data_IF_303204531384
#
_entry.id   IF_303204531384
#
_cell.length_a   1.000
_cell.length_b   1.000
_cell.length_c   1.000
_cell.angle_alpha   90.00
_cell.angle_beta   90.00
_cell.angle_gamma   90.00
#
_symmetry.space_group_name_H-M   'P 1'
#
loop_
_entity.id
_entity.type
_entity.pdbx_description
1 polymer ?
#
# COMPACT_ATOMS: atom_id res chain seq x y z
N UNK A 1 52.61 -54.85 -58.81
CA UNK A 1 50.88 -55.89 -58.86
C UNK A 1 50.74 -55.89 -57.03
N UNK A 2 49.27 -55.53 -56.67
CA UNK A 2 48.31 -55.97 -55.95
C UNK A 2 48.88 -55.94 -54.52
N UNK A 3 48.06 -55.90 -53.29
CA UNK A 3 46.89 -54.81 -53.03
C UNK A 3 47.01 -55.46 -51.33
N UNK A 4 46.22 -54.45 -50.55
CA UNK A 4 45.38 -54.62 -49.54
C UNK A 4 45.71 -55.08 -47.79
N UNK A 5 45.73 -53.96 -47.13
CA UNK A 5 44.77 -54.14 -46.02
C UNK A 5 44.77 -55.78 -44.86
N UNK A 6 44.91 -55.38 -43.48
CA UNK A 6 44.45 -56.17 -42.18
C UNK A 6 44.94 -55.20 -41.12
N UNK A 7 43.98 -54.88 -40.71
CA UNK A 7 43.17 -55.05 -39.62
C UNK A 7 43.38 -55.68 -38.33
N UNK A 8 42.97 -55.00 -37.33
CA UNK A 8 43.32 -55.32 -35.89
C UNK A 8 42.13 -56.07 -34.95
N UNK A 9 42.04 -57.32 -34.42
CA UNK A 9 41.09 -57.73 -33.99
C UNK A 9 41.11 -57.42 -32.07
N UNK A 10 39.72 -57.55 -32.28
CA UNK A 10 38.63 -57.06 -31.14
C UNK A 10 38.96 -56.89 -29.67
N UNK A 11 38.66 -57.10 -28.92
CA UNK A 11 38.39 -56.59 -27.61
C UNK A 11 37.26 -57.78 -26.75
N UNK A 12 37.93 -58.39 -25.58
CA UNK A 12 37.24 -59.71 -24.90
C UNK A 12 36.37 -58.80 -23.58
N UNK A 13 35.34 -58.92 -24.02
CA UNK A 13 34.47 -58.28 -22.91
C UNK A 13 34.12 -59.40 -21.49
N UNK A 14 34.06 -58.59 -20.33
CA UNK A 14 33.57 -59.21 -19.01
C UNK A 14 32.67 -60.34 -18.93
N UNK A 15 32.76 -61.04 -17.92
CA UNK A 15 31.91 -61.98 -17.40
C UNK A 15 30.58 -61.29 -16.61
N UNK A 16 29.30 -61.48 -17.42
CA UNK A 16 28.35 -60.71 -16.36
C UNK A 16 28.12 -61.45 -14.65
N UNK A 17 27.14 -60.98 -13.80
CA UNK A 17 27.54 -61.81 -12.67
C UNK A 17 25.67 -62.55 -12.47
N UNK A 18 25.81 -63.33 -11.74
CA UNK A 18 24.23 -63.97 -11.83
C UNK A 18 22.94 -63.57 -11.15
N UNK A 19 21.83 -63.95 -11.70
CA UNK A 19 20.56 -63.69 -11.51
C UNK A 19 20.10 -63.81 -9.73
N UNK A 20 19.99 -62.41 -9.07
CA UNK A 20 18.87 -62.70 -7.72
C UNK A 20 17.77 -63.37 -7.82
N UNK A 21 17.34 -64.05 -6.60
CA UNK A 21 15.64 -64.42 -6.77
C UNK A 21 14.76 -63.96 -6.32
N UNK A 22 13.47 -64.18 -7.07
CA UNK A 22 12.51 -62.98 -7.06
C UNK A 22 11.74 -63.43 -5.80
N UNK A 23 11.10 -62.12 -4.93
CA UNK A 23 10.12 -62.08 -3.76
C UNK A 23 9.31 -62.74 -4.02
N UNK A 24 8.49 -63.90 -3.21
CA UNK A 24 7.67 -64.68 -2.64
C UNK A 24 6.15 -63.74 -2.14
N UNK A 25 5.18 -63.86 -3.28
CA UNK A 25 3.75 -63.20 -3.07
C UNK A 25 3.24 -63.60 -1.34
N UNK A 26 3.03 -62.15 -0.94
CA UNK A 26 2.25 -62.51 0.89
C UNK A 26 0.49 -62.26 0.13
N UNK A 27 -0.15 -62.73 0.65
CA UNK A 27 -2.09 -62.30 0.43
C UNK A 27 -2.20 -61.03 0.70
N UNK A 28 -2.38 -59.90 0.11
CA UNK A 28 -2.93 -58.60 0.61
C UNK A 28 -4.32 -59.16 0.98
N UNK A 29 -4.81 -58.27 1.81
CA UNK A 29 -6.07 -58.16 2.49
C UNK A 29 -6.96 -56.93 2.29
N UNK A 30 -8.52 -57.73 1.92
CA UNK A 30 -9.06 -56.81 1.29
C UNK A 30 -9.56 -56.16 2.09
N UNK A 31 -9.42 -54.51 1.45
CA UNK A 31 -9.95 -53.77 2.31
C UNK A 31 -10.84 -53.05 1.69
N UNK A 32 -12.34 -53.01 1.92
CA UNK A 32 -13.32 -52.75 1.19
C UNK A 32 -13.19 -51.37 1.11
N UNK A 33 -12.90 -50.12 0.23
CA UNK A 33 -13.17 -49.22 -0.15
C UNK A 33 -14.49 -48.80 -0.24
N UNK A 34 -15.26 -48.18 0.47
CA UNK A 34 -16.29 -47.40 0.21
C UNK A 34 -16.04 -46.52 -0.28
N UNK A 35 -17.04 -45.93 -1.73
CA UNK A 35 -17.33 -45.22 -2.73
C UNK A 35 -17.84 -44.35 -2.77
N UNK A 36 -17.56 -43.17 -1.58
CA UNK A 36 -18.19 -42.08 -1.21
C UNK A 36 -17.30 -40.93 -0.81
N UNK A 37 -15.73 -40.82 -1.93
CA UNK A 37 -15.73 -39.67 -1.43
C UNK A 37 -15.62 -38.53 -2.99
N UNK A 38 -16.33 -37.61 -2.68
CA UNK A 38 -16.61 -36.63 -3.49
C UNK A 38 -15.19 -35.60 -3.50
N UNK A 39 -15.51 -36.37 -5.41
CA UNK A 39 -14.41 -35.04 -5.76
C UNK A 39 -14.45 -34.47 -5.43
N UNK A 40 -14.89 -32.96 -4.76
CA UNK A 40 -15.06 -31.50 -4.70
C UNK A 40 -13.76 -31.28 -3.78
N UNK A 41 -12.97 -31.68 -3.15
CA UNK A 41 -11.31 -31.02 -2.80
C UNK A 41 -10.67 -30.89 -4.03
N UNK A 42 -10.46 -31.29 -5.25
CA UNK A 42 -9.55 -31.07 -5.69
C UNK A 42 -9.89 -29.83 -6.77
N UNK A 43 -10.96 -29.67 -7.18
CA UNK A 43 -11.83 -28.24 -7.79
C UNK A 43 -11.68 -26.73 -7.35
N UNK A 44 -11.38 -27.01 -5.87
CA UNK A 44 -10.76 -25.97 -5.01
C UNK A 44 -9.62 -25.52 -4.94
N UNK A 45 -8.04 -26.87 -5.35
CA UNK A 45 -6.98 -26.42 -4.85
C UNK A 45 -6.70 -26.09 -6.65
N UNK A 46 -7.87 -26.46 -7.62
CA UNK A 46 -7.42 -25.98 -9.05
C UNK A 46 -7.81 -24.45 -9.03
N UNK A 47 -9.02 -24.15 -8.69
CA UNK A 47 -9.63 -23.34 -8.37
C UNK A 47 -8.09 -21.83 -8.14
N UNK A 48 -7.66 -22.19 -6.69
CA UNK A 48 -6.48 -21.47 -5.82
C UNK A 48 -5.52 -21.47 -6.66
N UNK A 49 -5.26 -22.25 -7.18
CA UNK A 49 -4.42 -22.42 -8.60
C UNK A 49 -4.31 -21.77 -9.85
N UNK A 50 -5.29 -21.41 -10.02
CA UNK A 50 -5.89 -20.36 -11.17
C UNK A 50 -6.10 -19.03 -10.69
N UNK A 51 -6.00 -18.61 -9.52
CA UNK A 51 -6.51 -17.33 -9.22
C UNK A 51 -4.99 -16.87 -9.09
N UNK A 52 -4.20 -17.72 -8.25
CA UNK A 52 -3.05 -17.21 -8.56
C UNK A 52 -2.21 -16.93 -9.75
N UNK A 53 -2.68 -18.04 -10.54
CA UNK A 53 -1.83 -18.00 -11.94
C UNK A 53 -2.42 -16.37 -12.56
N UNK A 54 -4.06 -15.94 -12.93
CA UNK A 54 -4.94 -14.98 -12.99
C UNK A 54 -3.90 -13.99 -12.46
N UNK A 55 -4.04 -13.92 -11.27
CA UNK A 55 -3.19 -12.74 -10.34
C UNK A 55 -1.63 -12.61 -10.60
N UNK A 56 -0.88 -13.29 -11.35
CA UNK A 56 0.40 -13.18 -11.56
C UNK A 56 0.56 -12.86 -12.50
N UNK A 57 -0.58 -13.29 -13.33
CA UNK A 57 -0.61 -12.86 -15.01
C UNK A 57 -1.12 -11.13 -15.44
N UNK A 58 -2.04 -10.55 -14.30
CA UNK A 58 -2.29 -9.17 -14.03
C UNK A 58 -0.78 -8.47 -13.44
N UNK A 59 -0.45 -8.68 -12.71
CA UNK A 59 0.97 -8.32 -11.80
C UNK A 59 1.95 -8.09 -13.06
N UNK A 60 1.92 -9.06 -14.07
CA UNK A 60 2.80 -9.24 -15.42
C UNK A 60 2.21 -8.25 -16.34
N UNK A 61 1.57 -8.56 -16.50
CA UNK A 61 0.48 -7.12 -17.47
C UNK A 61 0.59 -5.95 -16.89
N UNK A 62 0.28 -5.55 -16.12
CA UNK A 62 0.56 -4.19 -15.54
C UNK A 62 2.26 -4.18 -15.21
N UNK A 63 2.99 -4.49 -14.85
CA UNK A 63 4.70 -4.69 -15.11
C UNK A 63 5.06 -4.43 -16.56
N UNK A 64 4.70 -5.09 -17.39
CA UNK A 64 4.99 -5.46 -19.03
C UNK A 64 4.24 -3.75 -19.23
N UNK A 65 3.14 -3.33 -18.72
CA UNK A 65 2.63 -2.16 -19.31
C UNK A 65 3.38 -1.10 -18.80
N UNK A 66 3.77 -1.11 -17.22
CA UNK A 66 5.19 0.11 -17.06
C UNK A 66 6.42 0.18 -17.77
N UNK A 67 6.59 -1.20 -18.25
CA UNK A 67 7.38 -0.90 -19.08
C UNK A 67 7.36 -0.07 -20.09
N UNK A 68 6.22 -0.65 -21.36
CA UNK A 68 5.84 -0.05 -22.31
C UNK A 68 5.73 1.51 -22.24
N UNK A 69 4.75 2.13 -21.42
CA UNK A 69 5.43 3.15 -20.49
C UNK A 69 6.78 3.83 -20.65
N UNK A 70 7.53 3.26 -19.84
CA UNK A 70 8.64 3.93 -19.85
C UNK A 70 9.54 3.73 -21.08
N UNK A 71 9.09 2.68 -21.98
CA UNK A 71 9.78 2.94 -23.03
C UNK A 71 9.33 3.81 -24.22
N UNK A 72 7.68 4.45 -24.01
CA UNK A 72 7.34 6.19 -24.58
C UNK A 72 7.70 7.11 -23.89
N UNK A 73 7.75 7.12 -22.71
CA UNK A 73 8.66 8.24 -22.04
C UNK A 73 9.78 8.59 -22.29
N UNK A 74 10.77 7.72 -22.86
CA UNK A 74 12.13 7.53 -22.88
C UNK A 74 12.38 8.43 -24.66
N UNK A 75 11.24 7.86 -25.48
CA UNK A 75 11.15 7.99 -27.03
C UNK A 75 10.73 9.53 -26.81
N UNK A 76 9.77 10.20 -25.44
CA UNK A 76 9.34 11.49 -26.16
C UNK A 76 10.17 12.79 -26.03
N UNK A 77 11.61 12.80 -25.99
CA UNK A 77 12.51 13.64 -25.23
C UNK A 77 12.39 14.66 -26.37
N UNK A 78 11.45 14.42 -27.94
CA UNK A 78 11.36 15.58 -28.82
C UNK A 78 10.24 16.47 -28.80
N UNK A 79 9.43 17.12 -27.57
CA UNK A 79 8.12 18.27 -27.77
C UNK A 79 7.68 18.86 -26.37
N UNK A 80 8.18 19.77 -25.96
CA UNK A 80 7.72 19.97 -24.77
C UNK A 80 6.40 20.62 -24.63
N UNK A 81 5.97 20.73 -23.64
CA UNK A 81 4.95 21.59 -23.53
C UNK A 81 4.55 22.14 -22.02
N UNK A 82 4.97 23.35 -21.84
CA UNK A 82 4.65 24.59 -20.87
C UNK A 82 2.91 24.13 -20.30
N UNK A 83 2.43 24.35 -18.99
CA UNK A 83 0.96 24.09 -18.14
C UNK A 83 1.98 24.47 -16.76
N UNK A 84 1.77 25.51 -16.11
CA UNK A 84 0.03 26.54 -15.97
C UNK A 84 0.47 26.04 -14.45
N UNK A 85 0.65 27.52 -13.89
CA UNK A 85 0.37 27.18 -12.22
C UNK A 85 -0.85 27.17 -11.95
N UNK A 86 -1.22 26.47 -10.69
CA UNK A 86 -2.60 26.62 -10.10
C UNK A 86 -2.73 25.39 -9.02
N UNK A 87 -2.36 25.76 -8.19
CA UNK A 87 -2.44 24.68 -6.90
C UNK A 87 -3.48 25.55 -5.78
N UNK A 88 -4.52 25.12 -6.01
CA UNK A 88 -5.70 25.34 -4.88
C UNK A 88 -6.73 23.98 -4.98
N UNK A 89 -6.03 23.19 -4.56
CA UNK A 89 -7.28 21.67 -4.42
C UNK A 89 -6.90 21.24 -2.93
N UNK A 90 -8.02 22.41 -1.52
CA UNK A 90 -8.42 22.09 -0.59
C UNK A 90 -10.06 21.87 -0.50
N UNK A 91 -10.55 20.82 -1.38
CA UNK A 91 -11.92 20.74 -1.54
C UNK A 91 -12.51 19.31 -1.98
N UNK A 92 -12.23 18.42 -1.08
CA UNK A 92 -12.40 16.92 -0.93
C UNK A 92 -12.26 16.03 -0.08
N UNK A 93 -12.76 16.70 1.30
CA UNK A 93 -12.69 16.13 2.33
C UNK A 93 -14.80 15.29 2.33
N UNK A 94 -15.11 15.08 1.28
CA UNK A 94 -16.41 14.39 1.85
C UNK A 94 -16.84 13.78 0.43
N UNK A 95 -16.09 13.80 -0.87
CA UNK A 95 -16.69 13.11 -1.89
C UNK A 95 -16.96 11.85 -1.97
N UNK A 96 -17.98 10.57 -1.49
CA UNK A 96 -18.35 9.43 -1.88
C UNK A 96 -18.90 9.27 -3.31
N UNK A 97 -17.55 9.03 -4.45
CA UNK A 97 -17.85 8.71 -5.82
C UNK A 97 -16.87 8.39 -6.72
N UNK A 98 -16.66 7.68 -7.27
CA UNK A 98 -15.76 7.19 -8.51
C UNK A 98 -15.75 8.49 -9.41
N UNK A 99 -14.71 9.64 -10.18
CA UNK A 99 -14.48 9.93 -11.20
C UNK A 99 -12.94 9.68 -11.18
N UNK A 100 -12.58 9.78 -13.03
CA UNK A 100 -11.10 10.02 -13.34
C UNK A 100 -10.34 11.41 -13.14
N UNK A 101 -9.04 11.12 -12.84
CA UNK A 101 -8.30 12.20 -13.29
C UNK A 101 -6.72 11.27 -13.75
N UNK A 102 -6.45 11.24 -14.83
CA UNK A 102 -5.17 10.57 -15.57
C UNK A 102 -4.00 11.65 -15.28
N UNK A 103 -3.14 11.88 -13.84
CA UNK A 103 -2.03 12.91 -14.10
C UNK A 103 -0.85 12.01 -14.26
N UNK A 104 -0.64 11.66 -15.55
CA UNK A 104 0.78 11.70 -15.96
C UNK A 104 1.81 12.15 -15.41
N UNK A 105 2.67 11.26 -14.33
CA UNK A 105 3.99 11.60 -13.91
C UNK A 105 4.89 10.46 -14.33
N UNK A 106 6.18 11.12 -14.75
CA UNK A 106 7.12 9.76 -15.16
C UNK A 106 7.79 8.77 -14.36
N UNK A 107 8.03 8.03 -14.09
CA UNK A 107 8.11 6.93 -12.87
C UNK A 107 9.86 7.00 -13.05
N UNK A 108 10.58 6.88 -11.82
CA UNK A 108 12.44 6.86 -11.85
C UNK A 108 12.49 4.92 -11.07
N UNK A 109 12.67 4.33 -12.46
CA UNK A 109 13.03 2.49 -11.51
C UNK A 109 14.44 2.52 -11.07
N UNK A 110 13.78 1.79 -9.67
CA UNK A 110 15.84 1.41 -9.26
C UNK A 110 16.17 0.03 -9.78
N UNK A 111 17.02 -0.78 -9.21
CA UNK A 111 17.25 -2.32 -9.50
C UNK A 111 17.21 -2.86 -8.64
N UNK A 112 17.29 -4.39 -9.39
CA UNK A 112 16.53 -5.83 -9.20
C UNK A 112 17.69 -6.25 -8.01
N UNK A 113 17.42 -6.55 -6.35
CA UNK A 113 17.93 -7.32 -5.65
C UNK A 113 17.19 -8.40 -5.22
N UNK A 114 18.20 -9.42 -5.02
CA UNK A 114 17.60 -10.92 -4.79
C UNK A 114 17.28 -11.29 -3.10
N UNK A 115 16.14 -11.78 -3.18
CA UNK A 115 15.36 -11.85 -1.97
C UNK A 115 16.97 -13.18 -0.89
N UNK A 116 16.65 -12.69 0.74
CA UNK A 116 17.36 -13.21 1.41
C UNK A 116 16.43 -13.54 2.56
N UNK A 117 16.84 -15.03 3.35
CA UNK A 117 15.80 -16.10 4.38
C UNK A 117 15.19 -15.17 4.81
N UNK A 118 13.81 -15.33 5.36
CA UNK A 118 12.62 -15.30 6.67
C UNK A 118 13.58 -15.37 7.96
N UNK A 119 14.08 -14.94 9.00
CA UNK A 119 14.53 -15.37 10.54
C UNK A 119 13.17 -14.95 11.15
N UNK A 120 12.38 -16.22 12.04
CA UNK A 120 11.57 -16.01 13.05
C UNK A 120 11.52 -14.92 14.08
N UNK A 121 11.07 -14.12 14.31
CA UNK A 121 10.85 -13.12 15.80
C UNK A 121 9.97 -13.53 15.97
N UNK A 122 10.28 -13.42 17.35
CA UNK A 122 9.67 -13.92 18.88
C UNK A 122 8.66 -12.87 19.23
N UNK A 123 7.58 -13.18 19.21
CA UNK A 123 6.65 -11.19 19.64
C UNK A 123 6.53 -11.46 21.24
N UNK A 124 7.06 -10.25 21.21
CA UNK A 124 6.67 -9.72 22.50
C UNK A 124 5.30 -8.87 22.64
N UNK A 125 4.80 -9.80 23.38
CA UNK A 125 3.88 -8.96 23.70
C UNK A 125 3.67 -7.50 24.77
N UNK A 126 4.23 -6.66 24.75
CA UNK A 126 3.17 -5.23 24.93
C UNK A 126 1.70 -4.85 24.90
N UNK A 127 1.54 -5.28 26.70
CA UNK A 127 -0.01 -4.47 26.11
C UNK A 127 0.17 -2.85 25.90
N UNK A 128 -0.52 -2.72 25.35
CA UNK A 128 -0.65 -1.28 24.44
C UNK A 128 -1.97 -1.03 25.22
N UNK A 129 -1.74 0.39 26.54
CA UNK A 129 -2.20 1.23 27.26
C UNK A 129 -2.97 1.94 26.12
N UNK A 130 -4.46 1.95 26.01
CA UNK A 130 -5.36 1.93 25.99
C UNK A 130 -5.55 3.22 25.56
N UNK A 131 -4.38 4.09 24.07
CA UNK A 131 -5.10 5.51 24.45
C UNK A 131 -6.22 5.98 23.66
N UNK A 132 -6.83 5.99 24.99
CA UNK A 132 -8.20 6.23 24.62
C UNK A 132 -8.43 8.04 24.29
N UNK A 133 -8.41 8.42 23.24
CA UNK A 133 -8.17 9.20 22.18
C UNK A 133 -9.55 9.63 22.86
N UNK A 134 -10.27 9.94 23.82
CA UNK A 134 -11.27 10.38 24.79
C UNK A 134 -11.66 12.20 24.47
N UNK A 135 -12.79 12.66 23.83
CA UNK A 135 -13.49 13.37 22.83
C UNK A 135 -13.89 13.71 24.50
N UNK A 136 -14.19 15.21 24.73
CA UNK A 136 -15.08 15.65 26.10
C UNK A 136 -15.94 16.94 25.66
N UNK A 137 -16.87 16.90 26.46
CA UNK A 137 -18.24 17.94 25.93
C UNK A 137 -17.24 19.58 26.48
N UNK A 138 -17.18 20.47 25.53
CA UNK A 138 -16.41 21.30 25.56
C UNK A 138 -14.91 21.67 25.41
N UNK A 139 -14.83 20.87 24.76
CA UNK A 139 -13.53 20.33 23.74
C UNK A 139 -13.21 21.22 22.39
N UNK A 140 -12.44 21.86 22.40
CA UNK A 140 -12.40 23.50 21.60
C UNK A 140 -11.19 23.19 20.63
N UNK A 141 -11.54 22.85 19.05
CA UNK A 141 -11.03 23.04 18.16
C UNK A 141 -10.55 24.22 17.38
N UNK A 142 -9.72 24.37 16.68
CA UNK A 142 -9.12 25.87 16.01
C UNK A 142 -10.13 25.78 14.97
N UNK A 143 -10.15 24.90 14.22
CA UNK A 143 -11.11 24.91 12.76
C UNK A 143 -12.05 23.55 12.55
N UNK A 144 -13.03 23.50 11.60
CA UNK A 144 -13.95 22.29 11.86
C UNK A 144 -13.10 21.42 10.72
N UNK A 145 -12.19 21.51 9.90
CA UNK A 145 -10.99 20.58 9.68
C UNK A 145 -10.14 19.86 10.63
N UNK A 146 -9.59 20.48 11.41
CA UNK A 146 -9.10 19.91 12.88
C UNK A 146 -10.00 19.39 13.30
N UNK A 147 -11.44 19.49 13.57
CA UNK A 147 -12.12 18.26 14.16
C UNK A 147 -12.55 17.39 13.46
N UNK A 148 -12.46 17.42 11.96
CA UNK A 148 -12.74 15.93 11.41
C UNK A 148 -11.53 14.99 11.29
N UNK A 149 -10.47 15.51 11.21
CA UNK A 149 -9.44 14.51 11.00
C UNK A 149 -9.39 14.09 12.52
N UNK A 150 -9.22 14.70 13.44
CA UNK A 150 -9.65 14.24 15.04
C UNK A 150 -10.69 12.96 15.01
N UNK A 151 -11.93 13.47 14.69
CA UNK A 151 -12.80 11.88 14.33
C UNK A 151 -12.65 11.11 13.34
N UNK A 152 -11.59 11.30 12.51
CA UNK A 152 -11.38 9.85 11.50
C UNK A 152 -10.29 9.55 12.38
N UNK A 153 -9.54 9.70 12.58
CA UNK A 153 -7.94 9.06 13.66
C UNK A 153 -8.91 8.45 14.68
N UNK A 154 -9.73 8.94 15.60
CA UNK A 154 -10.65 8.49 16.57
C UNK A 154 -11.84 7.12 15.62
N UNK A 155 -11.77 7.08 14.18
CA UNK A 155 -12.65 5.94 13.85
C UNK A 155 -11.49 4.86 13.63
N UNK A 156 -10.49 5.31 13.27
CA UNK A 156 -9.23 4.12 13.29
C UNK A 156 -8.69 3.27 14.07
N UNK A 157 -8.34 3.83 15.04
CA UNK A 157 -7.74 3.64 16.24
C UNK A 157 -8.94 2.85 16.94
N UNK A 158 -10.15 3.28 17.04
CA UNK A 158 -10.82 2.46 17.57
C UNK A 158 -11.73 1.31 16.67
N UNK A 159 -11.10 1.27 15.46
CA UNK A 159 -11.89 0.65 14.06
C UNK A 159 -13.20 0.79 14.48
N UNK A 160 -13.80 1.86 14.15
CA UNK A 160 -15.31 1.93 14.12
C UNK A 160 -15.71 2.66 12.94
N UNK A 161 -16.35 2.49 11.86
CA UNK A 161 -16.72 3.32 11.22
C UNK A 161 -17.80 4.91 11.38
N UNK A 162 -17.67 5.54 11.37
CA UNK A 162 -18.17 7.04 11.64
C UNK A 162 -18.48 7.56 10.71
N UNK A 163 -19.46 7.75 9.85
CA UNK A 163 -20.08 8.72 9.17
C UNK A 163 -19.98 10.11 9.56
N UNK A 164 -19.83 10.85 9.07
CA UNK A 164 -20.73 12.58 9.10
C UNK A 164 -21.79 12.59 8.93
N UNK A 165 -22.88 13.03 9.78
CA UNK A 165 -24.56 12.72 9.58
C UNK A 165 -24.97 14.19 9.10
N UNK A 166 -23.79 15.07 9.63
CA UNK A 166 -24.05 16.72 9.28
C UNK A 166 -22.83 17.16 8.88
N UNK A 167 -22.36 17.65 7.78
CA UNK A 167 -21.07 18.35 7.88
C UNK A 167 -21.11 19.63 7.20
N UNK A 168 -21.61 20.73 8.21
CA UNK A 168 -21.60 22.16 7.52
C UNK A 168 -20.04 22.64 7.72
N UNK A 169 -20.06 23.89 7.15
CA UNK A 169 -18.66 24.75 7.59
C UNK A 169 -18.87 25.23 9.08
N UNK A 170 -20.51 25.14 9.58
CA UNK A 170 -19.90 25.64 10.86
C UNK A 170 -21.05 24.82 11.79
N UNK A 171 -21.03 23.76 11.62
CA UNK A 171 -21.45 22.58 12.54
C UNK A 171 -21.13 21.19 11.59
N UNK A 172 -20.90 20.64 12.59
CA UNK A 172 -20.30 18.76 12.47
C UNK A 172 -20.92 17.80 13.60
N UNK A 173 -21.76 16.84 12.86
CA UNK A 173 -22.45 15.85 13.16
C UNK A 173 -21.68 14.33 12.63
N UNK A 174 -21.18 13.58 13.81
CA UNK A 174 -20.48 12.10 13.36
C UNK A 174 -21.68 11.37 14.49
N UNK A 175 -21.59 10.30 13.71
CA UNK A 175 -22.63 9.34 14.31
C UNK A 175 -22.20 7.85 13.85
N UNK A 176 -22.22 6.75 15.02
CA UNK A 176 -21.68 5.44 14.39
C UNK A 176 -22.35 4.92 13.81
N UNK A 177 -22.06 4.44 12.30
CA UNK A 177 -22.42 3.51 11.17
C UNK A 177 -23.55 2.34 11.56
N UNK A 178 -23.76 1.64 13.06
CA UNK A 178 -24.12 0.40 13.23
C UNK A 178 -25.37 1.72 14.66
N UNK A 179 -26.26 2.93 14.28
CA UNK A 179 -27.02 3.62 14.53
C UNK A 179 -28.46 2.58 14.61
N UNK A 180 -28.75 2.10 13.35
CA UNK A 180 -30.00 1.33 13.71
C UNK A 180 -29.28 0.36 13.91
N UNK A 181 -28.71 -0.69 14.53
CA UNK A 181 -28.43 -1.46 14.99
C UNK A 181 -28.56 -1.27 17.19
N UNK A 182 -28.73 -0.16 17.46
CA UNK A 182 -28.67 0.33 18.73
C UNK A 182 -27.16 1.28 19.42
N UNK A 183 -26.92 1.31 18.34
CA UNK A 183 -25.19 1.74 18.52
C UNK A 183 -25.76 3.65 18.97
N UNK A 184 -25.24 3.98 20.08
CA UNK A 184 -25.67 4.86 20.77
C UNK A 184 -25.01 5.82 20.67
N UNK A 185 -23.33 5.93 19.98
CA UNK A 185 -22.41 6.62 19.61
C UNK A 185 -22.42 7.61 18.84
N UNK A 186 -22.47 8.85 19.70
CA UNK A 186 -22.95 10.14 18.41
C UNK A 186 -21.79 11.29 19.19
N UNK A 187 -21.04 12.60 18.45
CA UNK A 187 -20.67 13.74 18.41
C UNK A 187 -21.35 14.44 17.56
N UNK A 188 -21.42 16.14 18.61
CA UNK A 188 -21.95 16.70 17.76
C UNK A 188 -21.04 18.15 18.24
N UNK A 189 -20.36 18.67 17.55
CA UNK A 189 -19.68 19.89 17.43
C UNK A 189 -20.06 21.28 16.34
N UNK A 190 -19.73 22.57 17.08
CA UNK A 190 -20.24 23.60 16.27
C UNK A 190 -19.61 25.16 16.65
N UNK A 191 -19.65 25.80 15.52
CA UNK A 191 -18.51 26.90 15.62
C UNK A 191 -19.03 27.72 16.72
N UNK A 192 -18.67 28.59 17.96
CA UNK A 192 -18.45 29.45 18.45
C UNK A 192 -18.67 30.92 18.63
N UNK A 193 -19.54 31.45 18.39
CA UNK A 193 -18.94 32.96 17.97
C UNK A 193 -18.01 33.71 18.67
N UNK A 194 -18.69 33.41 19.91
CA UNK A 194 -17.64 34.05 21.53
C UNK A 194 -16.07 33.66 21.44
N UNK A 195 -16.11 32.79 21.40
CA UNK A 195 -14.74 32.07 21.51
C UNK A 195 -14.06 31.82 19.95
N UNK A 196 -14.15 31.93 18.80
CA UNK A 196 -14.04 31.91 17.74
C UNK A 196 -13.28 30.92 17.84
N UNK A 197 -13.22 29.14 18.25
CA UNK A 197 -13.38 28.21 18.39
C UNK A 197 -14.62 27.11 18.16
N UNK A 198 -14.31 25.84 17.59
CA UNK A 198 -15.30 24.92 17.43
C UNK A 198 -15.37 24.05 18.25
N UNK A 199 -16.10 23.98 18.80
CA UNK A 199 -16.83 23.46 20.52
C UNK A 199 -17.37 22.29 20.23
N UNK A 200 -17.10 21.10 20.91
CA UNK A 200 -17.46 20.26 20.71
C UNK A 200 -18.46 20.40 22.29
N UNK A 201 -20.00 20.22 21.67
CA UNK A 201 -21.53 20.40 22.13
C UNK A 201 -22.44 19.25 22.75
N UNK A 202 -22.33 17.87 22.28
CA UNK A 202 -22.62 17.45 22.55
C UNK A 202 -22.18 15.55 22.53
N UNK A 203 -21.80 14.74 23.53
CA UNK A 203 -21.27 13.23 22.81
C UNK A 203 -21.19 12.45 23.72
N UNK A 204 -21.76 11.33 22.85
CA UNK A 204 -22.29 9.89 23.50
C UNK A 204 -20.79 9.01 23.25
N UNK A 205 -19.94 9.01 24.32
CA UNK A 205 -18.67 8.12 24.18
C UNK A 205 -19.11 6.51 23.96
N UNK A 206 -20.00 5.93 24.33
CA UNK A 206 -20.41 4.62 24.43
C UNK A 206 -20.90 4.16 23.05
N UNK A 207 -20.00 2.92 22.89
CA UNK A 207 -20.21 2.27 21.75
C UNK A 207 -20.56 0.90 22.38
N UNK A 208 -22.08 0.47 21.83
CA UNK A 208 -22.59 -1.03 21.75
C UNK A 208 -21.84 -1.71 20.67
N UNK A 209 -21.36 -1.19 19.64
CA UNK A 209 -20.84 -2.08 18.47
C UNK A 209 -19.39 -2.96 18.63
N UNK A 210 -19.34 -3.89 17.72
CA UNK A 210 -17.98 -4.52 17.86
C UNK A 210 -16.83 -3.51 16.74
N UNK A 211 -15.57 -4.32 16.47
CA UNK A 211 -14.72 -3.49 15.93
C UNK A 211 -15.10 -3.96 14.33
N UNK A 212 -14.82 -3.53 13.14
CA UNK A 212 -15.03 -3.47 11.99
C UNK A 212 -13.69 -3.20 11.52
N UNK A 213 -13.41 -4.74 10.40
CA UNK A 213 -12.23 -4.88 9.49
C UNK A 213 -11.68 -3.99 8.16
N UNK A 214 -12.86 -3.09 7.99
CA UNK A 214 -13.22 -2.36 6.92
C UNK A 214 -13.40 -0.89 7.59
N UNK A 215 -12.63 0.42 7.27
CA UNK A 215 -12.69 1.83 7.68
C UNK A 215 -12.58 2.19 6.35
N UNK A 216 -14.34 3.16 6.13
CA UNK A 216 -14.25 3.61 5.26
C UNK A 216 -13.40 5.23 5.03
N UNK A 217 -13.49 5.80 5.96
CA UNK A 217 -12.66 6.66 6.10
C UNK A 217 -11.17 7.10 6.38
N UNK A 218 -10.73 5.69 6.13
CA UNK A 218 -8.96 5.45 5.99
C UNK A 218 -8.88 5.80 4.40
N UNK A 219 -8.68 6.83 4.04
CA UNK A 219 -8.97 6.96 2.67
C UNK A 219 -7.07 6.24 2.14
N UNK A 220 -6.97 6.36 1.41
CA UNK A 220 -5.63 6.45 0.68
C UNK A 220 -4.29 7.62 0.53
N UNK A 221 -5.23 8.75 0.57
CA UNK A 221 -4.45 10.12 1.21
C UNK A 221 -4.55 9.76 2.58
N UNK A 222 -5.18 9.60 3.66
CA UNK A 222 -4.97 9.14 4.84
C UNK A 222 -3.73 8.42 5.19
N UNK A 223 -3.93 7.14 4.30
CA UNK A 223 -2.36 6.26 4.93
C UNK A 223 -1.13 7.01 3.94
N UNK A 224 -1.00 8.18 2.97
CA UNK A 224 0.17 8.28 2.18
C UNK A 224 0.29 9.62 3.36
N UNK A 225 -0.20 10.40 3.95
CA UNK A 225 0.22 11.31 5.16
C UNK A 225 0.56 10.73 6.64
N UNK A 226 -0.09 9.28 6.91
CA UNK A 226 -0.05 8.97 8.21
C UNK A 226 0.88 7.99 8.18
N UNK A 227 1.39 7.42 7.01
CA UNK A 227 2.50 6.59 6.94
C UNK A 227 3.66 7.48 6.18
N UNK A 228 3.86 8.66 5.85
CA UNK A 228 4.51 9.45 4.83
C UNK A 228 6.05 9.01 5.25
N UNK A 229 6.16 8.86 6.31
CA UNK A 229 7.87 8.53 7.07
C UNK A 229 8.41 7.18 6.66
N UNK A 230 7.40 6.25 6.51
CA UNK A 230 7.36 4.51 5.89
C UNK A 230 7.75 5.21 4.45
N UNK A 231 7.18 5.73 3.84
CA UNK A 231 7.46 6.04 2.38
C UNK A 231 8.31 6.68 1.99
N UNK A 232 9.15 7.87 3.15
CA UNK A 232 10.32 8.48 2.95
C UNK A 232 11.65 7.89 3.11
N UNK A 233 10.97 6.72 3.71
CA UNK A 233 12.49 5.48 3.97
C UNK A 233 12.51 4.83 3.04
N UNK A 234 11.13 4.16 2.81
CA UNK A 234 10.91 2.74 1.53
C UNK A 234 10.33 3.91 0.50
N UNK A 235 9.84 4.38 -0.75
CA UNK A 235 9.55 4.57 -1.71
C UNK A 235 9.03 3.58 -2.54
N UNK A 236 9.69 2.62 -2.28
CA UNK A 236 9.09 1.35 -3.39
C UNK A 236 8.67 -0.02 -2.49
N UNK A 237 7.96 0.70 -1.18
CA UNK A 237 8.13 -0.58 -0.32
C UNK A 237 6.54 -1.34 -1.38
N UNK A 238 6.48 -2.87 -0.69
CA UNK A 238 5.58 -3.97 -1.88
C UNK A 238 3.79 -3.19 -0.80
N UNK A 239 3.10 -3.52 -2.18
CA UNK A 239 1.80 -3.62 -1.57
C UNK A 239 1.26 -4.81 -0.65
N UNK A 240 2.25 -5.48 -0.52
CA UNK A 240 1.55 -6.68 0.20
C UNK A 240 1.94 -6.13 1.69
N UNK A 241 3.57 -5.48 2.02
CA UNK A 241 4.02 -5.12 3.02
C UNK A 241 3.33 -3.62 3.63
N UNK A 242 2.31 -2.86 2.57
CA UNK A 242 1.61 -1.59 3.03
C UNK A 242 0.47 -2.43 3.94
N UNK A 243 -0.03 -3.23 3.00
CA UNK A 243 -1.42 -3.91 3.63
C UNK A 243 -0.80 -4.39 5.07
N UNK A 244 -0.01 -5.25 5.41
CA UNK A 244 0.63 -6.26 6.34
C UNK A 244 0.60 -5.37 7.51
N UNK A 245 1.39 -4.08 7.57
CA UNK A 245 1.91 -3.14 8.30
C UNK A 245 0.96 -2.40 9.22
N UNK A 246 -0.25 -2.27 8.15
CA UNK A 246 -1.63 -1.74 8.71
C UNK A 246 -2.70 -2.31 8.93
N UNK A 247 -2.42 -3.73 8.58
CA UNK A 247 -3.51 -5.10 9.53
C UNK A 247 -2.63 -5.13 11.12
N UNK A 248 -1.37 -5.12 10.87
CA UNK A 248 -0.36 -5.20 11.96
C UNK A 248 -0.88 -4.01 13.03
N UNK A 249 -1.24 -2.69 12.80
CA UNK A 249 -0.96 -1.88 13.67
C UNK A 249 -2.24 -1.41 13.73
N UNK A 250 -3.37 -1.92 13.24
CA UNK A 250 -5.02 -0.93 13.46
C UNK A 250 -5.89 -2.07 13.37
N UNK A 251 -5.48 -3.56 13.02
CA UNK A 251 -6.36 -4.03 12.35
C UNK A 251 -7.42 -4.14 11.65
N UNK A 252 -6.79 -3.10 10.82
CA UNK A 252 -8.22 -2.99 9.18
C UNK A 252 -7.56 -3.36 8.27
N UNK A 253 -8.28 -4.24 7.14
CA UNK A 253 -8.26 -4.56 5.93
C UNK A 253 -8.19 -3.56 4.67
N UNK A 254 -6.90 -3.22 4.21
CA UNK A 254 -7.05 -2.72 2.92
C UNK A 254 -6.90 -2.92 1.35
N UNK A 255 -7.40 -2.80 0.55
CA UNK A 255 -8.01 -3.48 -0.94
C UNK A 255 -6.23 -3.04 -1.39
N UNK A 256 -5.66 -3.95 -2.31
CA UNK A 256 -4.93 -4.07 -3.02
C UNK A 256 -4.74 -2.48 -3.96
N UNK A 257 -6.14 -2.25 -4.99
CA UNK A 257 -6.42 -0.57 -5.47
C UNK A 257 -5.66 0.42 -4.22
N UNK A 258 -6.28 0.50 -2.87
CA UNK A 258 -6.41 1.33 -1.88
C UNK A 258 -4.62 1.71 -1.87
N UNK A 259 -4.24 0.73 -1.55
CA UNK A 259 -2.54 0.16 -1.30
C UNK A 259 -1.45 0.86 -2.35
N UNK A 260 -1.92 0.80 -3.88
CA UNK A 260 -1.72 1.37 -5.06
C UNK A 260 -1.28 2.64 -4.65
N UNK A 261 -2.59 3.01 -4.74
CA UNK A 261 -3.04 5.00 -4.69
C UNK A 261 -2.19 5.44 -3.80
N UNK A 262 -2.33 4.53 -2.40
CA UNK A 262 -1.81 5.36 -1.36
C UNK A 262 0.21 5.28 -1.77
N UNK A 263 0.35 4.44 -2.05
CA UNK A 263 1.85 4.27 -2.43
C UNK A 263 2.23 5.50 -3.57
N UNK A 264 1.18 5.61 -4.59
CA UNK A 264 1.50 6.56 -5.66
C UNK A 264 1.48 7.93 -4.76
N UNK A 265 0.31 8.18 -4.02
CA UNK A 265 0.58 9.70 -2.95
C UNK A 265 1.78 9.48 -2.17
N UNK A 266 2.23 8.90 -1.20
CA UNK A 266 3.11 8.77 -0.63
C UNK A 266 4.42 8.96 -1.74
N UNK A 267 4.12 8.67 -3.02
CA UNK A 267 5.56 9.12 -3.39
C UNK A 267 5.70 10.06 -4.13
N UNK A 268 4.43 10.73 -4.55
CA UNK A 268 4.10 11.92 -4.90
C UNK A 268 4.47 13.05 -3.98
N UNK A 269 4.07 12.74 -2.69
CA UNK A 269 4.91 13.59 -1.43
C UNK A 269 5.77 13.78 -1.10
N UNK A 270 6.94 12.75 -1.23
CA UNK A 270 8.12 13.62 -1.32
C UNK A 270 8.74 14.09 -2.62
N UNK A 271 8.54 13.43 -3.66
CA UNK A 271 9.20 14.45 -5.00
C UNK A 271 8.66 16.16 -4.89
N UNK A 272 7.17 16.35 -4.20
CA UNK A 272 6.90 17.34 -4.28
C UNK A 272 7.57 18.19 -3.25
N UNK A 273 8.08 17.05 -2.43
CA UNK A 273 8.61 17.97 -0.37
C UNK A 273 10.45 18.37 -1.50
N UNK A 274 10.71 17.74 -2.39
CA UNK A 274 12.17 17.55 -3.08
C UNK A 274 11.84 19.13 -3.52
N UNK A 275 11.23 19.15 -4.97
CA UNK A 275 10.76 20.40 -5.65
C UNK A 275 10.43 21.36 -4.81
N UNK A 276 10.03 21.74 -3.88
CA UNK A 276 9.84 22.59 -2.60
C UNK A 276 10.71 22.77 -2.02
N UNK A 277 12.01 22.12 -1.48
CA UNK A 277 13.07 22.41 -1.14
C UNK A 277 14.00 23.00 -2.14
N UNK A 278 14.15 22.23 -3.68
CA UNK A 278 15.23 22.74 -4.74
C UNK A 278 14.38 24.43 -5.35
N UNK A 279 13.54 24.72 -5.09
CA UNK A 279 13.14 25.53 -5.42
C UNK A 279 13.74 27.02 -4.43
N UNK A 280 13.88 26.49 -3.34
CA UNK A 280 14.76 27.81 -2.28
C UNK A 280 15.82 27.75 -2.69
N UNK A 281 16.62 26.97 -3.72
CA UNK A 281 18.44 26.95 -3.85
C UNK A 281 18.75 28.65 -4.37
N UNK A 282 17.85 29.14 -5.39
CA UNK A 282 17.96 30.14 -5.63
C UNK A 282 17.93 31.30 -5.10
N UNK A 283 17.18 31.23 -3.99
CA UNK A 283 16.90 32.28 -2.64
C UNK A 283 17.92 31.94 -1.95
N UNK A 284 18.28 30.85 -1.64
CA UNK A 284 19.99 30.42 -0.64
C UNK A 284 21.28 31.42 -1.12
N UNK A 285 21.38 31.24 -2.98
CA UNK A 285 22.36 31.66 -3.54
C UNK A 285 22.15 33.05 -3.33
N UNK A 286 21.14 33.48 -3.48
CA UNK A 286 20.90 35.52 -3.52
C UNK A 286 21.13 35.39 -2.18
N UNK A 287 20.96 34.98 -1.05
CA UNK A 287 21.72 34.91 0.50
C UNK A 287 22.93 34.95 0.68
N UNK A 288 23.90 34.23 -0.31
CA UNK A 288 25.57 33.69 0.17
C UNK A 288 25.92 34.94 -0.53
N UNK A 289 25.27 35.58 -1.94
CA UNK A 289 25.44 36.34 -2.69
C UNK A 289 25.30 38.35 -1.85
N UNK A 290 24.36 37.96 -1.03
CA UNK A 290 24.03 39.34 -0.04
C UNK A 290 25.08 39.37 1.02
N UNK A 291 25.61 38.58 1.62
CA UNK A 291 26.19 37.68 2.71
C UNK A 291 27.81 38.44 2.59
N UNK A 292 27.97 38.01 1.77
CA UNK A 292 29.72 37.50 0.88
C UNK A 292 29.72 37.86 -0.69
N UNK A 293 29.67 38.95 -0.80
CA UNK A 293 30.00 39.58 -2.36
C UNK A 293 31.01 39.64 -3.15
N UNK A 294 31.98 38.82 -2.62
CA UNK A 294 32.82 38.22 -3.36
C UNK A 294 32.58 36.65 -3.37
N UNK A 295 31.74 35.74 -3.30
CA UNK A 295 31.66 34.87 -3.12
C UNK A 295 31.24 34.47 -4.77
N UNK A 296 30.84 33.04 -5.55
CA UNK A 296 30.25 32.78 -7.06
C UNK A 296 29.95 31.86 -6.22
N UNK A 297 27.83 31.54 -6.62
CA UNK A 297 27.27 30.64 -6.58
C UNK A 297 27.09 30.30 -8.25
N UNK A 298 26.70 28.80 -7.99
CA UNK A 298 26.72 28.12 -9.59
C UNK A 298 26.07 26.86 -9.01
N UNK A 299 24.63 27.12 -9.81
CA UNK A 299 23.73 26.07 -9.86
C UNK A 299 23.70 25.44 -10.77
N UNK A 300 24.22 24.18 -10.93
CA UNK A 300 23.66 23.07 -12.50
C UNK A 300 22.56 22.15 -12.26
N UNK A 301 22.01 22.28 -13.27
CA UNK A 301 20.97 21.72 -13.60
C UNK A 301 21.08 20.56 -14.66
N UNK A 302 20.40 18.95 -14.63
CA UNK A 302 21.34 18.13 -15.23
C UNK A 302 19.74 17.51 -15.64
N UNK A 303 19.53 17.43 -17.07
CA UNK A 303 18.25 17.55 -17.73
C UNK A 303 17.14 18.27 -17.18
N UNK A 304 17.27 19.24 -17.30
CA UNK A 304 15.72 20.27 -16.40
C UNK A 304 15.03 19.27 -14.96
N UNK A 305 16.39 18.40 -14.21
CA UNK A 305 15.91 18.43 -12.37
C UNK A 305 16.74 18.73 -12.10
N UNK A 306 16.37 19.42 -11.00
CA UNK A 306 17.72 19.83 -10.02
C UNK A 306 18.57 18.26 -9.64
#
# INVERSE_FOLDING_TARGET
MWNHLLQFPPKQTEPQPEPQPEPQNVPQPEIDYDSEGTDEDDDELATARSKISDDMRRENAYFEELVMLKKLAESKVEGGLNLGDDFDGYSDLDSPSESEDEDDVGYLVAPQHHKRGRGKQKQNNTETEEREATFYVGQQFENPKTFRKAIIEYSIDKGRNIPFSKNDSTRVCAECEHKDKGCKWRIWASWERGRRSFTVKTLVSEHTCGRTPIIKKMTSHWIAEHYQNLFKVNPYMRLQDIQETIWLENGIRVSKDKAVRARKRGQALIVGEYKEQYALLPRYAAEILRSNPGNTVKLKLDANVF
#
